data_IF_063820515494
#
_entry.id   IF_063820515494
#
_cell.length_a   1.000
_cell.length_b   1.000
_cell.length_c   1.000
_cell.angle_alpha   90.00
_cell.angle_beta   90.00
_cell.angle_gamma   90.00
#
_symmetry.space_group_name_H-M   'P 1'
#
loop_
_entity.id
_entity.type
_entity.pdbx_description
1 polymer ?
#
# COMPACT_ATOMS: atom_id res chain seq x y z
N UNK A 1 11.42 -22.04 10.46
CA UNK A 1 11.15 -21.03 10.78
C UNK A 1 11.02 -20.17 9.27
N UNK A 2 10.05 -20.18 7.97
CA UNK A 2 10.41 -19.39 7.13
C UNK A 2 10.06 -18.19 7.03
N UNK A 3 10.69 -16.94 6.46
CA UNK A 3 10.92 -15.56 6.48
C UNK A 3 9.70 -15.28 5.63
N UNK A 4 8.72 -14.89 6.56
CA UNK A 4 7.68 -14.35 5.07
C UNK A 4 8.65 -13.01 4.62
N UNK A 5 8.39 -12.47 3.89
CA UNK A 5 8.80 -11.17 2.98
C UNK A 5 7.62 -10.28 3.49
N UNK A 6 7.82 -9.19 4.03
CA UNK A 6 6.67 -8.35 4.68
C UNK A 6 6.13 -7.14 3.36
N UNK A 7 7.41 -7.38 2.24
CA UNK A 7 6.96 -6.39 1.47
C UNK A 7 7.31 -7.30 -0.41
N UNK A 8 6.68 -6.88 -1.05
CA UNK A 8 6.31 -7.34 -2.72
C UNK A 8 6.21 -8.93 -2.76
N UNK A 9 4.97 -9.26 -1.71
CA UNK A 9 4.41 -10.24 -1.61
C UNK A 9 3.27 -10.51 -3.09
N UNK A 10 3.43 -11.51 -3.61
CA UNK A 10 2.65 -11.64 -4.93
C UNK A 10 1.02 -11.27 -4.65
N UNK A 11 0.44 -11.35 -3.57
CA UNK A 11 -1.05 -10.53 -3.03
C UNK A 11 0.18 -8.71 -3.49
N UNK A 12 0.73 -8.79 -3.09
CA UNK A 12 0.85 -7.06 -3.08
C UNK A 12 1.06 -6.51 -4.17
N UNK A 13 1.65 -7.47 -5.00
CA UNK A 13 2.27 -6.95 -6.64
C UNK A 13 0.67 -6.77 -7.73
N UNK A 14 -0.56 -7.91 -7.16
CA UNK A 14 -1.41 -8.12 -7.90
C UNK A 14 -2.14 -6.97 -7.99
N UNK A 15 -2.39 -6.51 -6.27
CA UNK A 15 -3.18 -5.22 -5.72
C UNK A 15 -2.80 -4.06 -6.49
N UNK A 16 -1.40 -3.90 -6.46
CA UNK A 16 -0.71 -2.62 -7.33
C UNK A 16 -0.97 -2.52 -8.71
N UNK A 17 -0.87 -3.49 -9.44
CA UNK A 17 -1.26 -3.91 -11.26
C UNK A 17 -2.59 -4.06 -11.16
N UNK A 18 -3.62 -3.91 -10.28
CA UNK A 18 -4.96 -3.91 -10.57
C UNK A 18 -5.47 -2.46 -10.45
N UNK A 19 -4.62 -1.66 -9.24
CA UNK A 19 -5.04 -0.33 -9.35
C UNK A 19 -4.62 0.40 -9.84
N UNK A 20 -2.83 0.28 -10.28
CA UNK A 20 -2.58 0.98 -11.61
C UNK A 20 -3.62 0.81 -12.94
N UNK A 21 -3.70 -0.34 -13.36
CA UNK A 21 -4.77 -0.46 -14.60
C UNK A 21 -5.52 0.67 -14.33
N UNK A 22 -6.12 0.19 -13.13
CA UNK A 22 -7.99 1.88 -13.30
C UNK A 22 -7.76 2.96 -13.00
N UNK A 23 -6.44 3.14 -13.16
CA UNK A 23 -5.80 4.72 -13.47
C UNK A 23 -5.82 5.46 -11.60
N UNK A 24 -6.06 4.58 -10.71
CA UNK A 24 -6.18 5.57 -9.30
C UNK A 24 -4.62 5.70 -8.67
N UNK A 25 -4.42 7.07 -8.24
CA UNK A 25 -3.46 7.55 -7.90
C UNK A 25 -2.99 7.19 -5.97
N UNK A 26 -2.24 6.19 -5.98
CA UNK A 26 -1.90 5.84 -4.72
C UNK A 26 -0.36 5.90 -3.95
N UNK A 27 0.33 5.88 -2.94
CA UNK A 27 0.92 5.92 -2.55
C UNK A 27 1.04 4.17 -1.97
N UNK A 28 2.65 3.79 -1.92
CA UNK A 28 3.14 2.33 -1.01
C UNK A 28 3.97 2.66 0.05
N UNK A 29 3.87 1.71 1.03
CA UNK A 29 4.56 1.82 2.58
C UNK A 29 4.84 3.51 2.88
N UNK A 30 3.90 4.18 2.50
CA UNK A 30 3.80 5.74 2.90
C UNK A 30 3.34 5.85 4.45
N UNK A 31 3.91 6.76 4.82
CA UNK A 31 3.69 7.44 6.26
C UNK A 31 2.37 7.58 6.14
N UNK A 32 1.44 7.69 7.69
CA UNK A 32 0.18 8.61 7.60
C UNK A 32 0.41 9.93 7.91
N UNK A 33 0.27 10.73 7.48
CA UNK A 33 0.13 11.77 7.86
C UNK A 33 0.18 12.83 8.71
N UNK A 34 -0.58 11.79 10.20
CA UNK A 34 -0.70 12.52 11.32
C UNK A 34 -0.12 11.21 12.54
N UNK A 35 -0.19 10.08 11.45
CA UNK A 35 0.64 8.80 12.24
C UNK A 35 1.73 8.19 12.01
N UNK A 36 2.91 9.20 11.95
CA UNK A 36 3.83 8.57 11.35
C UNK A 36 5.24 7.36 11.74
N UNK A 37 4.51 6.38 12.66
CA UNK A 37 4.36 5.47 13.11
C UNK A 37 3.88 4.16 12.62
N UNK A 38 2.35 4.22 11.75
CA UNK A 38 2.27 3.86 11.24
C UNK A 38 2.31 4.09 9.78
N UNK A 39 2.69 3.03 8.77
CA UNK A 39 2.48 2.86 6.76
C UNK A 39 1.53 2.18 6.55
N UNK A 40 0.75 2.92 5.81
CA UNK A 40 -0.05 1.59 5.02
C UNK A 40 0.39 1.23 3.79
N UNK A 41 0.25 0.13 3.51
CA UNK A 41 0.63 -0.89 2.33
C UNK A 41 0.11 -0.14 1.13
N UNK A 42 -1.37 0.59 1.16
CA UNK A 42 -1.41 1.13 0.24
C UNK A 42 -2.48 2.69 0.77
N UNK A 43 -1.73 3.94 0.21
CA UNK A 43 -2.61 5.43 0.16
C UNK A 43 -3.05 5.88 -0.97
N UNK A 44 -4.43 6.11 -0.40
CA UNK A 44 -4.94 7.11 -1.54
C UNK A 44 -5.16 8.49 -1.11
N UNK A 45 -4.01 9.41 -1.37
CA UNK A 45 -4.05 10.37 -0.86
C UNK A 45 -5.33 11.47 -1.46
N UNK A 46 -6.12 11.33 -2.35
CA UNK A 46 -7.09 11.76 -2.96
C UNK A 46 -8.49 11.53 -2.17
N UNK A 47 -8.42 10.43 -1.47
CA UNK A 47 -9.94 10.04 -0.97
C UNK A 47 -9.50 9.75 0.79
N UNK A 48 -8.30 9.92 0.85
CA UNK A 48 -7.78 10.02 2.57
C UNK A 48 -8.65 8.45 3.00
N UNK A 49 -8.01 7.65 1.86
CA UNK A 49 -8.01 6.11 2.63
C UNK A 49 -6.61 5.59 2.59
N UNK A 50 -6.48 4.48 3.73
CA UNK A 50 -5.15 3.78 3.88
C UNK A 50 -6.05 2.54 4.11
N UNK A 51 -4.99 1.26 3.46
CA UNK A 51 -5.33 -0.13 3.55
C UNK A 51 -3.71 -0.66 4.32
N UNK A 52 -4.01 -1.57 5.01
CA UNK A 52 -2.98 -2.22 5.52
C UNK A 52 -3.17 -3.98 5.60
#
# INVERSE_FOLDING_TARGET
MSRQRRRDTVPELALRKALHRRGLRFRVDHPLPDLRRRRADVLFTRAHIAVF
#
